data_IF_295125178134
#
_entry.id   IF_295125178134
#
_cell.length_a   1.000
_cell.length_b   1.000
_cell.length_c   1.000
_cell.angle_alpha   90.00
_cell.angle_beta   90.00
_cell.angle_gamma   90.00
#
_symmetry.space_group_name_H-M   'P 1'
#
loop_
_entity.id
_entity.type
_entity.pdbx_description
1 polymer ?
#
# COMPACT_ATOMS: atom_id res chain seq x y z
N UNK A 1 3.75 -16.99 -91.90
CA UNK A 1 2.79 -17.56 -91.14
C UNK A 1 3.28 -17.47 -89.66
N UNK A 2 3.36 -17.03 -88.60
CA UNK A 2 3.92 -17.29 -87.44
C UNK A 2 2.81 -16.34 -86.32
N UNK A 3 3.05 -17.27 -85.56
CA UNK A 3 1.63 -16.57 -84.22
C UNK A 3 2.66 -16.07 -83.68
N UNK A 4 1.94 -14.67 -82.90
CA UNK A 4 2.06 -14.22 -81.69
C UNK A 4 1.31 -13.74 -80.60
N UNK A 5 0.63 -14.17 -79.69
CA UNK A 5 -0.12 -13.61 -79.38
C UNK A 5 -0.05 -12.66 -78.30
N UNK A 6 -1.72 -12.07 -77.77
CA UNK A 6 -2.09 -10.70 -77.30
C UNK A 6 -2.37 -11.28 -75.77
N UNK A 7 -1.84 -10.75 -75.23
CA UNK A 7 -2.24 -11.19 -73.62
C UNK A 7 -2.32 -9.23 -73.11
N UNK A 8 -3.60 -9.21 -72.76
CA UNK A 8 -4.81 -8.58 -72.02
C UNK A 8 -4.47 -9.04 -70.51
N UNK A 9 -3.76 -7.67 -69.82
CA UNK A 9 -3.55 -7.42 -68.23
C UNK A 9 -4.61 -6.08 -67.65
N UNK A 10 -5.36 -7.27 -67.41
CA UNK A 10 -6.46 -6.11 -66.38
C UNK A 10 -6.20 -6.19 -65.16
N UNK A 11 -5.53 -5.22 -64.41
CA UNK A 11 -5.35 -5.03 -63.00
C UNK A 11 -6.14 -4.50 -62.54
N UNK A 12 -7.04 -5.19 -61.51
CA UNK A 12 -8.17 -5.09 -60.30
C UNK A 12 -7.78 -4.13 -59.61
N UNK A 13 -7.81 -2.79 -59.75
CA UNK A 13 -7.42 -1.68 -58.44
C UNK A 13 -8.31 -1.95 -57.58
N UNK A 14 -7.61 -2.73 -56.40
CA UNK A 14 -8.30 -3.14 -55.29
C UNK A 14 -7.94 -1.32 -54.43
N UNK A 15 -8.88 -0.41 -54.37
CA UNK A 15 -8.34 0.41 -53.11
C UNK A 15 -8.79 0.35 -52.06
N UNK A 16 -7.42 -0.42 -50.76
CA UNK A 16 -7.85 -0.34 -49.76
C UNK A 16 -7.95 1.21 -49.17
N UNK A 17 -8.84 1.40 -48.58
CA UNK A 17 -9.34 2.23 -47.84
C UNK A 17 -9.12 2.09 -46.39
N UNK A 18 -7.54 1.95 -46.01
CA UNK A 18 -7.11 1.98 -44.79
C UNK A 18 -7.60 3.38 -43.63
N UNK A 19 -8.87 2.89 -42.62
CA UNK A 19 -9.32 3.93 -42.11
C UNK A 19 -8.02 4.25 -41.06
N UNK A 20 -7.61 5.00 -41.09
CA UNK A 20 -6.65 5.18 -39.59
C UNK A 20 -7.67 5.71 -38.62
N UNK A 21 -7.63 5.17 -37.82
CA UNK A 21 -8.37 5.09 -36.62
C UNK A 21 -7.31 6.21 -35.96
N UNK A 22 -8.05 7.42 -35.64
CA UNK A 22 -7.26 8.06 -34.46
C UNK A 22 -6.97 7.30 -33.25
N UNK A 23 -5.60 6.69 -32.84
CA UNK A 23 -4.63 6.54 -31.78
C UNK A 23 -5.55 6.98 -30.23
N UNK A 24 -5.34 5.82 -29.44
CA UNK A 24 -5.98 6.92 -27.99
C UNK A 24 -4.92 7.92 -27.67
N UNK A 25 -5.88 9.34 -27.43
CA UNK A 25 -4.92 9.98 -26.91
C UNK A 25 -4.25 9.37 -25.38
N UNK A 26 -3.12 9.92 -24.95
CA UNK A 26 -2.36 9.63 -23.83
C UNK A 26 -3.06 10.15 -22.75
N UNK A 27 -3.47 8.74 -21.86
CA UNK A 27 -4.31 10.00 -20.37
C UNK A 27 -3.09 10.18 -19.74
N UNK A 28 -3.11 11.47 -19.20
CA UNK A 28 -2.35 12.33 -18.75
C UNK A 28 -2.64 12.28 -16.80
N UNK A 29 -1.92 11.52 -15.63
CA UNK A 29 -2.49 11.73 -14.12
C UNK A 29 -1.84 12.45 -13.97
N UNK A 30 -1.91 13.37 -13.06
CA UNK A 30 -1.10 14.22 -12.12
C UNK A 30 -1.33 13.61 -10.61
N UNK A 31 0.13 13.25 -10.02
CA UNK A 31 0.05 12.99 -8.70
C UNK A 31 0.42 14.49 -7.85
N UNK A 32 -0.01 14.90 -7.24
CA UNK A 32 -0.01 15.58 -6.46
C UNK A 32 0.14 15.27 -4.65
N UNK A 33 1.26 16.24 -3.95
CA UNK A 33 1.60 16.08 -2.55
C UNK A 33 1.40 17.48 -1.98
N UNK A 34 0.56 18.19 -2.46
CA UNK A 34 0.71 19.70 -1.63
C UNK A 34 1.89 20.39 -1.86
N UNK A 35 2.85 19.83 -2.09
CA UNK A 35 4.63 20.68 -2.18
C UNK A 35 4.84 20.48 -4.00
N UNK A 36 4.89 19.31 -4.91
CA UNK A 36 5.45 19.14 -5.93
C UNK A 36 4.41 18.21 -6.68
N UNK A 37 3.89 18.90 -7.91
CA UNK A 37 2.96 17.37 -8.94
C UNK A 37 3.73 17.11 -10.17
N UNK A 38 3.73 15.85 -10.49
CA UNK A 38 4.06 15.14 -11.17
C UNK A 38 2.89 14.87 -11.89
N UNK A 39 3.40 15.34 -13.52
CA UNK A 39 2.32 14.49 -14.48
C UNK A 39 3.37 13.06 -15.34
N UNK A 40 2.40 11.89 -15.22
CA UNK A 40 2.66 11.04 -15.54
C UNK A 40 1.46 10.32 -16.79
N UNK A 41 2.18 10.54 -18.29
CA UNK A 41 1.77 10.23 -19.62
C UNK A 41 1.86 8.86 -19.54
N UNK A 42 0.81 7.88 -19.75
CA UNK A 42 0.95 6.60 -20.34
C UNK A 42 0.54 6.15 -21.29
N UNK A 43 1.51 6.39 -22.33
CA UNK A 43 1.27 5.67 -23.84
C UNK A 43 0.67 4.91 -24.01
N UNK A 44 -0.68 4.94 -24.18
CA UNK A 44 -1.69 3.20 -23.93
C UNK A 44 -1.32 2.53 -25.51
N UNK A 45 -0.63 1.56 -25.88
CA UNK A 45 -1.13 1.08 -26.99
C UNK A 45 -1.80 -0.19 -26.22
N UNK A 46 -2.85 -0.66 -25.74
CA UNK A 46 -4.16 -1.67 -25.34
C UNK A 46 -3.25 -2.51 -24.16
N UNK A 47 -3.21 -1.94 -23.37
CA UNK A 47 -2.92 -2.76 -22.10
C UNK A 47 -4.33 -2.75 -21.27
N UNK A 48 -5.63 -3.60 -20.52
CA UNK A 48 -6.67 -2.97 -20.22
C UNK A 48 -6.21 -3.14 -18.52
N UNK A 49 -5.19 -2.88 -17.74
CA UNK A 49 -5.07 -1.89 -16.66
C UNK A 49 -6.04 -1.22 -16.30
N UNK A 50 -7.02 -1.45 -15.81
CA UNK A 50 -7.65 -0.65 -14.97
C UNK A 50 -7.57 -0.30 -13.74
N UNK A 51 -7.10 0.77 -13.73
CA UNK A 51 -6.37 1.80 -12.67
C UNK A 51 -8.23 1.56 -11.70
N UNK A 52 -8.52 0.40 -10.75
CA UNK A 52 -9.69 0.73 -10.42
C UNK A 52 -9.43 1.97 -9.15
N UNK A 53 -10.16 3.58 -9.51
CA UNK A 53 -9.95 4.02 -8.64
C UNK A 53 -10.09 4.14 -7.34
N UNK A 54 -9.04 3.47 -6.66
CA UNK A 54 -8.87 3.03 -5.24
C UNK A 54 -9.35 4.74 -4.65
N UNK A 55 -10.67 4.74 -4.21
CA UNK A 55 -10.82 5.64 -3.11
C UNK A 55 -9.99 6.61 -2.34
N UNK A 56 -10.25 7.66 -3.50
CA UNK A 56 -9.08 8.69 -3.07
C UNK A 56 -9.89 9.06 -1.36
N UNK A 57 -10.77 8.53 -0.49
CA UNK A 57 -10.62 9.33 0.46
C UNK A 57 -9.84 8.05 1.46
N UNK A 58 -9.17 6.99 0.81
CA UNK A 58 -8.10 6.41 1.49
C UNK A 58 -6.31 7.23 1.81
N UNK A 59 -6.75 7.84 0.57
CA UNK A 59 -5.09 9.07 0.36
C UNK A 59 -5.32 10.00 1.72
N UNK A 60 -6.53 10.67 1.48
CA UNK A 60 -6.69 11.65 2.98
C UNK A 60 -7.16 11.13 4.38
N UNK A 61 -7.45 9.38 4.95
CA UNK A 61 -7.12 9.27 5.40
C UNK A 61 -5.94 9.57 6.23
N UNK A 62 -5.71 10.33 6.97
CA UNK A 62 -4.51 10.92 7.74
C UNK A 62 -4.18 9.51 8.88
N UNK A 63 -3.82 8.46 8.39
CA UNK A 63 -2.83 7.52 9.28
C UNK A 63 -1.35 8.37 9.43
N UNK A 64 -1.59 8.70 10.62
CA UNK A 64 -0.90 9.39 11.51
C UNK A 64 -0.21 9.22 12.29
N UNK A 65 0.90 8.42 11.65
CA UNK A 65 2.02 7.72 11.99
C UNK A 65 2.99 8.99 12.80
N UNK A 66 3.25 8.38 13.97
CA UNK A 66 4.42 9.46 14.74
C UNK A 66 5.11 8.65 15.56
N UNK A 67 6.09 8.81 16.10
CA UNK A 67 7.66 8.18 16.56
C UNK A 67 7.37 8.56 18.19
N UNK A 68 6.16 9.07 18.47
CA UNK A 68 6.33 9.32 19.84
C UNK A 68 5.94 7.96 20.65
N UNK A 69 6.13 7.96 21.90
CA UNK A 69 6.36 6.10 22.56
C UNK A 69 7.06 6.82 24.02
N UNK A 70 7.38 6.01 25.04
CA UNK A 70 7.86 5.94 26.09
C UNK A 70 9.37 6.75 25.82
N UNK A 71 9.72 6.72 27.29
CA UNK A 71 11.10 7.89 27.00
C UNK A 71 11.99 6.45 27.30
N UNK A 72 11.79 5.31 27.41
CA UNK A 72 12.31 4.08 27.77
C UNK A 72 12.39 3.15 26.35
N UNK A 73 12.26 3.72 25.22
CA UNK A 73 12.17 3.33 23.92
C UNK A 73 13.67 2.97 23.12
N UNK A 74 14.73 3.88 24.19
CA UNK A 74 15.87 4.11 23.77
C UNK A 74 16.50 2.61 24.23
N UNK A 75 16.10 2.05 25.03
CA UNK A 75 16.79 0.58 25.55
C UNK A 75 16.41 -0.37 25.11
N UNK A 76 15.34 -0.43 24.20
CA UNK A 76 14.78 -1.87 23.39
C UNK A 76 15.40 -2.74 22.84
N UNK A 77 16.67 -2.12 22.18
CA UNK A 77 17.61 -3.34 21.27
C UNK A 77 16.74 -4.14 20.37
N UNK A 78 16.92 -5.31 19.49
CA UNK A 78 16.38 -6.18 19.06
C UNK A 78 14.99 -6.34 19.23
N UNK A 79 14.27 -5.79 20.49
CA UNK A 79 13.25 -6.79 21.56
C UNK A 79 11.86 -6.73 20.67
N UNK A 80 11.99 -5.65 19.44
CA UNK A 80 10.63 -4.80 18.54
C UNK A 80 10.67 -6.15 17.69
N UNK A 81 11.65 -6.36 16.65
CA UNK A 81 11.67 -7.13 15.86
C UNK A 81 11.57 -8.55 16.19
N UNK A 82 11.91 -9.10 17.44
CA UNK A 82 11.62 -10.42 18.36
C UNK A 82 10.34 -10.47 18.52
N UNK A 83 9.30 -9.14 18.81
CA UNK A 83 8.09 -9.49 18.93
C UNK A 83 7.35 -9.43 17.60
N UNK A 84 7.87 -8.43 16.62
CA UNK A 84 7.31 -8.41 15.79
C UNK A 84 7.03 -10.40 14.76
N UNK A 85 8.36 -11.06 15.28
CA UNK A 85 8.21 -12.66 14.53
C UNK A 85 7.09 -13.02 15.40
N UNK A 86 6.68 -12.76 16.89
CA UNK A 86 5.63 -13.72 17.25
C UNK A 86 3.81 -13.31 17.03
N UNK A 87 4.21 -12.26 16.16
CA UNK A 87 2.82 -11.72 15.34
C UNK A 87 2.28 -13.40 14.71
N UNK A 88 1.53 -13.42 15.13
CA UNK A 88 0.52 -14.76 14.19
C UNK A 88 -0.87 -13.48 13.36
N UNK A 89 -0.64 -13.91 12.13
CA UNK A 89 -1.10 -13.02 11.04
C UNK A 89 -2.84 -13.53 10.89
N UNK A 90 -3.53 -14.69 11.70
CA UNK A 90 -4.49 -15.02 11.70
C UNK A 90 -5.16 -14.96 13.29
N UNK A 91 -4.45 -14.10 14.06
CA UNK A 91 -4.69 -14.15 15.30
C UNK A 91 -5.91 -12.89 15.02
N UNK A 92 -6.37 -12.45 16.32
CA UNK A 92 -6.89 -11.12 16.43
C UNK A 92 -7.34 -10.61 17.98
N UNK A 93 -6.45 -9.36 18.06
CA UNK A 93 -5.86 -8.92 19.20
C UNK A 93 -7.06 -7.84 19.45
N UNK A 94 -7.39 -7.71 20.91
CA UNK A 94 -8.42 -6.75 20.81
C UNK A 94 -8.35 -5.92 22.24
N UNK A 95 -9.10 -4.79 22.24
CA UNK A 95 -9.63 -4.26 24.01
C UNK A 95 -11.03 -4.25 24.29
N UNK A 96 -11.59 -5.20 23.71
CA UNK A 96 -13.15 -5.08 23.84
C UNK A 96 -13.33 -5.20 25.85
N UNK A 97 -12.87 -6.61 26.43
CA UNK A 97 -12.86 -7.12 27.63
C UNK A 97 -12.44 -6.45 28.93
N UNK A 98 -12.59 -4.69 28.53
CA UNK A 98 -11.21 -3.78 29.36
C UNK A 98 -10.07 -3.78 29.27
N UNK A 99 -9.49 -4.83 28.50
CA UNK A 99 -7.98 -4.44 28.45
C UNK A 99 -7.44 -2.64 27.43
N UNK A 100 -6.89 -2.22 28.18
CA UNK A 100 -6.74 -1.01 27.72
C UNK A 100 -5.52 -0.94 26.55
N UNK A 101 -4.99 -2.47 26.26
CA UNK A 101 -3.96 -2.89 25.18
C UNK A 101 -4.04 -4.28 24.93
N UNK A 102 -3.93 -4.84 23.41
CA UNK A 102 -4.12 -6.17 23.50
C UNK A 102 -2.89 -6.11 22.38
N UNK A 103 -1.87 -7.69 21.87
CA UNK A 103 -0.46 -7.69 21.56
C UNK A 103 0.13 -8.58 21.59
N UNK A 104 1.64 -8.63 20.80
CA UNK A 104 2.21 -9.38 21.31
C UNK A 104 3.93 -8.71 21.84
N UNK A 105 4.36 -9.53 22.21
CA UNK A 105 5.65 -8.81 23.15
C UNK A 105 6.79 -10.04 23.28
N UNK A 106 8.28 -8.76 22.91
CA UNK A 106 9.78 -9.72 23.29
C UNK A 106 10.06 -8.75 23.96
N UNK A 107 11.06 -9.45 25.42
CA UNK A 107 11.43 -8.51 26.70
C UNK A 107 10.80 -7.64 26.83
N UNK A 108 11.06 -6.01 26.63
CA UNK A 108 10.69 -5.18 26.84
C UNK A 108 10.09 -4.28 25.66
N UNK A 109 9.81 -4.99 24.33
CA UNK A 109 9.30 -4.59 23.79
C UNK A 109 7.76 -5.07 22.88
N UNK A 110 6.54 -4.48 22.93
CA UNK A 110 5.21 -4.80 22.98
C UNK A 110 4.92 -4.39 21.40
N UNK A 111 4.21 -4.89 20.67
CA UNK A 111 3.36 -4.32 19.73
C UNK A 111 1.85 -4.84 20.00
N UNK A 112 1.09 -3.55 19.68
CA UNK A 112 -0.29 -3.73 20.15
C UNK A 112 -1.32 -2.47 19.31
N UNK A 113 -2.70 -2.92 19.44
CA UNK A 113 -3.43 -2.48 19.28
C UNK A 113 -3.95 -1.89 20.77
N UNK A 114 -4.61 -0.48 20.78
CA UNK A 114 -4.63 0.60 21.87
C UNK A 114 -6.07 1.22 21.75
N UNK A 115 -6.74 1.33 22.86
CA UNK A 115 -8.21 2.50 22.58
C UNK A 115 -9.54 1.67 23.48
N UNK A 116 -10.45 2.49 23.17
CA UNK A 116 -11.36 2.02 23.47
C UNK A 116 -12.50 0.93 22.35
N UNK A 117 -12.43 -0.02 22.66
CA UNK A 117 -13.22 -1.56 22.04
C UNK A 117 -12.34 -1.49 20.70
N UNK A 118 -11.50 -1.32 20.43
CA UNK A 118 -10.43 -1.70 19.40
C UNK A 118 -10.14 -3.16 19.40
N UNK A 119 -9.92 -3.41 17.71
CA UNK A 119 -9.56 -4.66 16.97
C UNK A 119 -8.52 -4.55 16.17
N UNK A 120 -8.02 -5.62 16.22
CA UNK A 120 -6.36 -5.53 14.73
C UNK A 120 -6.41 -6.91 15.08
N UNK A 121 -6.34 -6.88 13.26
CA UNK A 121 -5.69 -8.72 12.64
C UNK A 121 -4.16 -8.83 13.48
N UNK A 122 -3.80 -10.48 13.43
CA UNK A 122 -1.87 -10.43 13.24
C UNK A 122 -1.57 -9.24 12.09
N UNK A 123 -2.33 -9.71 10.75
CA UNK A 123 -1.76 -9.15 9.56
C UNK A 123 -1.64 -7.38 9.84
N UNK A 124 -2.64 -6.69 10.80
CA UNK A 124 -2.63 -5.73 10.75
C UNK A 124 -1.44 -4.71 11.55
N UNK A 125 -1.61 -5.58 12.53
CA UNK A 125 -0.55 -5.22 13.63
C UNK A 125 1.10 -5.24 13.19
N UNK A 126 1.34 -6.37 12.14
CA UNK A 126 2.78 -6.85 11.10
C UNK A 126 2.56 -5.13 9.99
N UNK A 127 1.43 -4.77 9.58
CA UNK A 127 2.14 -3.93 8.80
C UNK A 127 1.72 -2.14 9.32
N UNK A 128 1.34 -2.14 10.53
CA UNK A 128 1.37 -1.10 11.29
C UNK A 128 3.27 -1.20 12.17
N UNK A 129 3.57 -2.11 12.30
CA UNK A 129 4.75 -2.15 12.47
C UNK A 129 5.94 -1.37 11.02
N UNK A 130 5.26 -2.25 10.14
CA UNK A 130 6.08 -2.27 8.84
C UNK A 130 6.02 -0.85 8.29
N UNK A 131 5.15 -0.05 8.37
CA UNK A 131 4.73 1.39 8.09
C UNK A 131 5.49 2.50 9.25
N UNK A 132 4.88 2.09 10.82
CA UNK A 132 5.65 2.30 11.85
C UNK A 132 7.75 2.86 11.37
N UNK A 133 8.20 1.80 11.06
CA UNK A 133 9.42 1.32 11.01
C UNK A 133 9.89 2.52 9.54
N UNK A 134 9.44 2.23 7.93
CA UNK A 134 8.98 2.66 7.16
C UNK A 134 8.84 4.53 7.34
N UNK A 135 8.07 5.20 7.99
CA UNK A 135 8.18 6.27 8.74
C UNK A 135 9.53 6.98 9.22
N UNK A 136 10.34 6.18 9.15
CA UNK A 136 11.52 6.35 9.86
C UNK A 136 11.60 6.41 11.72
N UNK A 137 10.87 5.61 12.32
CA UNK A 137 10.91 5.37 13.42
C UNK A 137 11.48 4.25 14.21
N UNK A 138 12.81 4.77 14.39
CA UNK A 138 14.12 3.96 15.00
C UNK A 138 13.24 2.72 15.78
N UNK A 139 12.84 3.26 16.89
CA UNK A 139 12.70 2.52 18.43
C UNK A 139 11.27 2.36 18.36
N UNK A 140 10.28 3.53 18.59
CA UNK A 140 8.87 3.27 18.94
C UNK A 140 8.12 4.20 18.10
N UNK A 141 6.88 4.66 17.92
CA UNK A 141 5.87 5.16 17.45
C UNK A 141 4.13 4.39 17.55
N UNK A 142 3.59 5.21 16.72
CA UNK A 142 2.51 4.66 16.77
C UNK A 142 1.68 5.07 15.64
N UNK A 143 0.78 4.36 14.98
CA UNK A 143 -0.07 4.26 14.06
C UNK A 143 -1.68 4.48 14.32
N UNK A 144 -1.89 5.92 14.39
CA UNK A 144 -3.31 6.10 14.57
C UNK A 144 -4.70 5.71 13.55
N UNK A 145 -5.57 4.88 13.51
CA UNK A 145 -6.29 4.53 12.50
C UNK A 145 -7.56 5.76 12.21
N UNK A 146 -8.54 5.51 11.32
CA UNK A 146 -9.60 6.10 11.39
C UNK A 146 -10.69 6.17 12.33
N UNK A 147 -10.77 4.60 12.98
CA UNK A 147 -11.58 4.24 14.05
C UNK A 147 -11.08 4.68 15.27
N UNK A 148 -10.23 5.53 15.44
CA UNK A 148 -9.69 6.09 16.71
C UNK A 148 -9.15 5.17 17.26
N UNK A 149 -8.54 4.42 16.69
CA UNK A 149 -7.27 2.99 17.76
C UNK A 149 -6.10 3.48 17.14
N UNK A 150 -5.40 3.21 18.40
CA UNK A 150 -4.28 3.11 17.97
C UNK A 150 -3.11 1.67 17.84
N UNK A 151 -2.43 1.86 16.44
CA UNK A 151 -1.22 0.24 16.55
C UNK A 151 0.26 0.91 17.41
N UNK A 152 0.37 0.22 17.89
CA UNK A 152 1.80 0.55 18.91
C UNK A 152 2.80 -0.17 18.92
N UNK A 153 4.19 0.68 18.56
CA UNK A 153 5.40 -0.01 18.84
C UNK A 153 5.54 0.66 20.01
N UNK A 154 5.95 -0.08 21.40
CA UNK A 154 6.58 0.76 22.64
C UNK A 154 6.90 -0.09 23.75
N UNK A 155 7.43 0.43 24.78
CA UNK A 155 7.90 -0.18 25.93
C UNK A 155 6.59 -0.68 26.82
N UNK A 156 6.53 -2.04 26.86
CA UNK A 156 5.99 -2.75 27.93
C UNK A 156 6.64 -3.18 29.33
N UNK A 157 6.38 -3.55 30.52
CA UNK A 157 6.91 -3.59 31.62
C UNK A 157 7.61 -4.30 31.55
N UNK A 158 7.32 -5.80 31.02
CA UNK A 158 7.98 -6.82 30.63
C UNK A 158 7.07 -7.84 29.85
N UNK A 159 7.68 -8.60 29.39
CA UNK A 159 7.09 -9.68 28.73
C UNK A 159 6.70 -10.89 29.70
N UNK A 160 5.83 -11.09 30.53
CA UNK A 160 5.24 -12.90 31.15
C UNK A 160 5.13 -14.01 29.56
N UNK A 161 5.81 -14.36 29.84
CA UNK A 161 5.26 -15.38 28.83
C UNK A 161 5.39 -16.93 29.17
#
# INVERSE_FOLDING_TARGET
MKFTTTATLTFSTILATSLASPGPLPETILLDNGDTSISVTIDGAASERRFASANTASLFARDSVNCKGSKLCNTLGSSCDNAKRKIYGGNTYSTETGASASGVCSGYCGIFVSGNNCKASGKELANAFDKIRGHGCKKCGKYKRDDGCELKIDRVTGCNQ
#
